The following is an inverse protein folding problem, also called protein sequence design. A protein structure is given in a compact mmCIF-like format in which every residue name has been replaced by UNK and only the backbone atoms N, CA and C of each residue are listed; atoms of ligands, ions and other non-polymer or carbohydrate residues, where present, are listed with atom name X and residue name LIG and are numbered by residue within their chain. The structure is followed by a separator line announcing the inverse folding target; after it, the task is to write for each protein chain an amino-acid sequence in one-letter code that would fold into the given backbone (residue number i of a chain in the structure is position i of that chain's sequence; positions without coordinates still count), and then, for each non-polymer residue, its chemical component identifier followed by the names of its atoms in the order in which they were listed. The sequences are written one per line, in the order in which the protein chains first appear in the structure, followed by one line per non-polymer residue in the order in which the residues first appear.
data_IF_064162046529
#
_entry.id   IF_064162046529
#
_cell.length_a   1.000
_cell.length_b   1.000
_cell.length_c   1.000
_cell.angle_alpha   90.00
_cell.angle_beta   90.00
_cell.angle_gamma   90.00
#
_symmetry.space_group_name_H-M   'P 1'
#
loop_
_entity.id
_entity.type
_entity.pdbx_description
1 polymer ?
#
# COMPACT_ATOMS: atom_id res chain seq x y z
N UNK A 1 -77.94 -14.36 -8.06
CA UNK A 1 -76.41 -14.04 -7.83
C UNK A 1 -75.75 -13.24 -8.55
N UNK A 2 -75.87 -11.56 -8.03
CA UNK A 2 -74.87 -11.07 -7.57
C UNK A 2 -73.84 -10.78 -8.09
N UNK A 3 -72.65 -10.19 -7.92
CA UNK A 3 -72.53 -8.38 -7.57
C UNK A 3 -71.61 -7.60 -8.64
N UNK A 4 -72.15 -6.74 -9.04
CA UNK A 4 -71.37 -5.02 -8.36
C UNK A 4 -70.03 -5.06 -9.69
N UNK A 5 -70.72 -3.71 -10.49
CA UNK A 5 -69.38 -2.75 -10.64
C UNK A 5 -68.54 -2.24 -8.94
N UNK A 6 -67.41 -1.87 -9.44
CA UNK A 6 -66.68 -0.79 -9.03
C UNK A 6 -65.20 -0.50 -9.98
N UNK A 7 -65.12 0.72 -10.47
CA UNK A 7 -63.73 1.20 -11.37
C UNK A 7 -62.83 1.75 -10.06
N UNK A 8 -61.71 1.59 -9.51
CA UNK A 8 -60.90 2.52 -9.50
C UNK A 8 -59.54 2.33 -9.94
N UNK A 9 -59.08 3.74 -10.36
CA UNK A 9 -57.71 3.85 -10.42
C UNK A 9 -56.75 3.61 -10.00
N UNK A 10 -55.42 2.80 -10.00
CA UNK A 10 -53.99 2.82 -9.19
C UNK A 10 -53.23 2.76 -9.65
N UNK A 11 -52.42 3.56 -9.60
CA UNK A 11 -50.58 4.33 -9.78
C UNK A 11 -49.96 3.26 -9.90
N UNK A 12 -49.64 2.63 -11.00
CA UNK A 12 -48.09 1.60 -10.74
C UNK A 12 -47.05 3.03 -10.64
N UNK A 13 -46.64 3.00 -9.41
CA UNK A 13 -45.45 3.91 -8.87
C UNK A 13 -44.22 2.58 -10.16
N UNK A 14 -43.67 3.80 -10.81
CA UNK A 14 -42.23 2.59 -11.19
C UNK A 14 -41.94 2.99 -10.08
N UNK A 15 -41.21 1.92 -9.29
CA UNK A 15 -40.06 1.60 -8.11
C UNK A 15 -38.89 1.17 -9.15
N UNK A 16 -37.92 1.87 -9.51
CA UNK A 16 -37.12 1.86 -10.32
C UNK A 16 -36.26 1.07 -8.59
N UNK A 17 -36.41 0.12 -9.00
CA UNK A 17 -35.57 -0.93 -8.19
C UNK A 17 -33.92 -0.84 -9.03
N UNK A 18 -33.00 -0.20 -8.57
CA UNK A 18 -32.12 -0.21 -9.00
C UNK A 18 -31.23 -1.77 -8.65
N UNK A 19 -31.37 -2.35 -9.63
CA UNK A 19 -30.40 -3.53 -9.35
C UNK A 19 -28.90 -2.73 -9.57
N UNK A 20 -28.05 -3.01 -8.40
CA UNK A 20 -26.75 -2.44 -8.10
C UNK A 20 -26.00 -3.86 -9.48
N UNK A 21 -25.54 -3.37 -10.51
CA UNK A 21 -24.97 -3.79 -11.07
C UNK A 21 -23.52 -3.57 -10.00
N UNK A 22 -22.79 -4.34 -9.39
CA UNK A 22 -21.21 -4.73 -8.70
C UNK A 22 -20.68 -4.42 -9.99
N UNK A 23 -20.18 -3.25 -10.81
CA UNK A 23 -19.66 -3.03 -11.84
C UNK A 23 -18.14 -3.02 -10.58
N UNK A 24 -17.90 -4.17 -10.69
CA UNK A 24 -16.23 -3.87 -10.57
C UNK A 24 -15.56 -2.85 -11.30
N UNK A 25 -14.57 -2.07 -10.90
CA UNK A 25 -13.61 -1.12 -11.23
C UNK A 25 -12.90 -2.14 -12.13
N UNK A 26 -13.29 -1.59 -13.65
CA UNK A 26 -12.12 -2.01 -14.78
C UNK A 26 -10.84 -1.77 -13.74
N UNK A 27 -9.46 -2.75 -14.26
CA UNK A 27 -8.65 -2.15 -13.62
C UNK A 27 -7.80 -1.69 -14.60
N UNK A 28 -8.38 -0.54 -15.69
CA UNK A 28 -7.59 -0.62 -17.33
C UNK A 28 -7.02 1.31 -16.75
N UNK A 29 -7.49 1.89 -15.87
CA UNK A 29 -7.13 3.09 -15.42
C UNK A 29 -6.19 3.74 -14.59
N UNK A 30 -5.62 2.55 -14.44
CA UNK A 30 -3.73 3.23 -13.08
C UNK A 30 -3.68 3.99 -14.28
N UNK A 31 -3.98 5.67 -13.61
CA UNK A 31 -3.24 6.84 -14.41
C UNK A 31 -1.33 6.65 -14.19
N UNK A 32 -0.98 6.65 -15.27
CA UNK A 32 0.63 6.63 -15.09
C UNK A 32 1.26 6.97 -14.44
N UNK A 33 0.90 8.11 -13.23
CA UNK A 33 2.12 9.01 -12.68
C UNK A 33 0.99 8.87 -11.38
N UNK A 34 0.36 7.92 -11.29
CA UNK A 34 -0.11 8.18 -9.56
C UNK A 34 0.98 7.43 -8.88
N UNK A 35 0.75 7.95 -7.58
CA UNK A 35 0.77 7.17 -6.12
C UNK A 35 -0.05 7.25 -5.11
N UNK A 36 -0.45 6.22 -4.34
CA UNK A 36 -1.07 6.25 -3.35
C UNK A 36 -0.75 7.10 -1.73
N UNK A 37 -1.39 7.32 -1.18
CA UNK A 37 -1.01 8.32 -0.28
C UNK A 37 -2.11 8.85 0.92
N UNK A 38 -1.20 8.49 2.07
CA UNK A 38 -2.25 8.75 3.57
C UNK A 38 -2.61 9.69 3.94
N UNK A 39 -3.53 10.16 4.75
CA UNK A 39 -3.54 11.97 5.21
C UNK A 39 -2.35 11.89 6.31
N UNK A 40 -2.05 13.17 6.63
CA UNK A 40 -1.21 13.45 7.90
C UNK A 40 -2.41 14.13 8.85
N UNK A 41 -2.06 13.70 10.23
CA UNK A 41 -3.29 14.57 11.01
C UNK A 41 -4.38 13.59 11.17
N UNK A 42 -5.44 14.44 12.17
CA UNK A 42 -6.13 14.04 12.68
C UNK A 42 -7.07 13.32 11.89
N UNK A 43 -7.44 13.90 10.68
CA UNK A 43 -8.25 12.77 10.01
C UNK A 43 -7.44 11.90 8.71
N UNK A 44 -7.95 10.94 8.73
CA UNK A 44 -7.04 9.55 8.16
C UNK A 44 -7.87 9.43 7.01
N UNK A 45 -7.55 9.75 6.00
CA UNK A 45 -8.02 9.26 4.42
C UNK A 45 -6.65 8.82 3.37
N UNK A 46 -7.44 7.72 2.51
CA UNK A 46 -6.17 7.05 1.22
C UNK A 46 -6.79 8.02 0.40
N UNK A 47 -5.71 8.68 -0.42
CA UNK A 47 -5.76 9.65 -1.60
C UNK A 47 -5.06 8.64 -2.86
N UNK A 48 -5.62 8.79 -4.08
CA UNK A 48 -4.39 8.72 -5.38
C UNK A 48 -4.26 10.13 -5.50
N UNK A 49 -2.94 10.39 -5.75
CA UNK A 49 -2.00 11.71 -6.07
C UNK A 49 -1.99 11.59 -7.67
N UNK A 50 -1.94 12.25 -8.32
CA UNK A 50 -0.99 11.99 -9.54
C UNK A 50 0.14 13.46 -9.69
N UNK A 51 1.24 12.70 -9.70
CA UNK A 51 2.38 13.72 -9.64
C UNK A 51 2.74 14.15 -11.40
N UNK A 52 1.65 13.90 -12.04
CA UNK A 52 2.09 14.68 -13.30
C UNK A 52 2.64 15.89 -13.18
N UNK A 53 3.21 16.53 -13.93
CA UNK A 53 3.60 18.25 -13.92
C UNK A 53 2.60 18.28 -15.02
N UNK A 54 2.08 18.09 -15.43
CA UNK A 54 0.90 18.69 -16.68
C UNK A 54 -0.42 18.46 -16.55
N UNK A 55 -0.97 17.84 -15.41
CA UNK A 55 -1.57 17.22 -14.78
C UNK A 55 -2.37 16.90 -13.75
N UNK A 56 -1.73 17.63 -12.44
CA UNK A 56 -1.45 17.09 -11.25
C UNK A 56 -3.05 17.30 -10.57
N UNK A 57 -3.37 16.38 -10.06
CA UNK A 57 -4.52 15.86 -9.27
C UNK A 57 -4.24 14.77 -8.09
N UNK A 58 -5.38 15.12 -7.26
CA UNK A 58 -5.43 14.52 -5.84
C UNK A 58 -6.81 14.17 -5.80
N UNK A 59 -7.04 12.83 -5.45
CA UNK A 59 -8.44 12.40 -5.70
C UNK A 59 -8.82 11.08 -4.33
N UNK A 60 -9.52 11.69 -3.54
CA UNK A 60 -10.22 10.92 -2.13
C UNK A 60 -10.51 9.32 -2.72
N UNK A 61 -10.02 8.37 -2.57
CA UNK A 61 -10.15 6.62 -2.56
C UNK A 61 -10.71 6.29 -1.47
N UNK A 62 -10.51 6.91 -0.10
CA UNK A 62 -11.71 6.56 0.78
C UNK A 62 -11.38 6.93 2.24
N UNK A 63 -12.36 7.39 2.51
CA UNK A 63 -12.24 8.12 4.33
C UNK A 63 -12.17 7.40 5.45
N UNK A 64 -10.90 7.28 5.81
CA UNK A 64 -11.40 6.22 7.51
C UNK A 64 -11.78 6.89 8.08
N UNK A 65 -12.09 8.22 8.35
CA UNK A 65 -12.50 8.56 9.35
C UNK A 65 -14.05 8.84 9.16
N UNK A 66 -14.72 8.85 8.12
CA UNK A 66 -16.09 8.35 7.64
C UNK A 66 -16.08 7.03 7.74
N UNK A 67 -15.77 6.39 7.61
CA UNK A 67 -15.74 4.83 7.94
C UNK A 67 -16.19 4.09 8.96
N UNK A 68 -15.73 4.76 9.97
CA UNK A 68 -16.04 4.43 11.61
C UNK A 68 -17.02 5.07 11.83
N UNK A 69 -17.87 5.69 11.23
CA UNK A 69 -19.27 6.60 11.75
C UNK A 69 -19.77 5.67 10.65
N UNK A 70 -19.76 5.00 9.47
CA UNK A 70 -20.66 4.71 8.60
C UNK A 70 -20.68 2.92 8.30
N UNK A 71 -19.55 2.31 8.80
CA UNK A 71 -19.40 0.69 8.61
C UNK A 71 -19.40 0.15 10.47
N UNK A 72 -20.25 -0.52 10.50
CA UNK A 72 -20.99 -1.17 11.39
C UNK A 72 -19.22 -2.11 12.13
N UNK A 73 -18.95 -2.52 11.37
CA UNK A 73 -17.83 -3.75 11.69
C UNK A 73 -16.59 -3.02 11.79
N UNK A 74 -16.35 -1.27 11.34
CA UNK A 74 -14.84 -1.13 11.17
C UNK A 74 -13.92 -1.80 12.06
N UNK A 75 -12.55 -1.92 11.78
CA UNK A 75 -11.47 -2.08 12.59
C UNK A 75 -10.61 -1.06 13.38
N UNK A 76 -11.07 -0.43 14.31
CA UNK A 76 -10.34 -0.01 15.46
C UNK A 76 -9.21 -0.10 15.35
N UNK A 77 -8.79 -1.22 15.07
CA UNK A 77 -7.06 -1.74 15.55
C UNK A 77 -6.34 -0.84 14.37
N UNK A 78 -6.96 -0.30 13.25
CA UNK A 78 -6.55 -0.21 12.11
C UNK A 78 -6.21 1.50 12.33
N UNK A 79 -6.50 2.04 13.30
CA UNK A 79 -5.95 3.59 13.90
C UNK A 79 -4.66 3.57 14.87
N UNK A 80 -3.57 4.29 14.77
CA UNK A 80 -2.67 4.94 15.72
C UNK A 80 -3.52 6.16 16.90
N UNK A 81 -2.94 5.77 18.20
CA UNK A 81 -3.39 6.74 19.14
C UNK A 81 -2.55 7.42 19.39
N UNK A 82 -2.05 8.59 19.85
CA UNK A 82 -0.93 9.80 20.82
C UNK A 82 -1.17 9.08 22.37
N UNK A 83 -0.45 9.20 22.97
CA UNK A 83 -0.36 8.65 24.55
C UNK A 83 -1.90 9.10 25.67
N UNK A 84 -2.85 9.96 25.00
CA UNK A 84 -3.77 9.84 25.36
C UNK A 84 -4.72 8.85 25.33
N UNK A 85 -4.53 7.73 24.17
CA UNK A 85 -5.41 6.87 24.39
C UNK A 85 -6.67 7.13 23.43
N UNK A 86 -6.84 8.37 22.85
CA UNK A 86 -7.82 9.12 22.39
C UNK A 86 -7.95 9.56 21.05
N UNK A 87 -6.71 10.75 21.43
CA UNK A 87 -6.55 11.66 19.68
C UNK A 87 -5.62 10.22 18.94
N UNK A 88 -6.24 10.22 17.63
CA UNK A 88 -5.36 9.99 16.64
C UNK A 88 -4.06 10.66 16.31
N UNK A 89 -2.98 9.63 16.52
CA UNK A 89 -1.88 10.08 16.30
C UNK A 89 -1.58 10.05 14.94
N UNK A 90 -0.80 11.55 14.77
CA UNK A 90 -1.01 12.76 13.06
C UNK A 90 -0.40 11.58 12.15
N UNK A 91 0.64 10.82 13.11
CA UNK A 91 1.60 10.43 11.79
C UNK A 91 1.24 8.94 11.68
N UNK A 92 0.61 8.33 11.90
CA UNK A 92 -0.08 6.76 11.90
C UNK A 92 -1.53 6.67 11.30
N UNK A 93 -1.74 5.95 10.46
CA UNK A 93 -1.28 5.08 9.91
C UNK A 93 -0.04 5.46 9.05
N UNK A 94 0.70 4.18 8.74
CA UNK A 94 2.60 4.74 8.07
C UNK A 94 2.72 3.23 7.12
N UNK A 95 3.65 3.09 6.87
CA UNK A 95 3.77 1.90 5.97
C UNK A 95 3.06 1.41 4.31
N UNK A 96 2.81 2.78 4.13
CA UNK A 96 1.56 2.26 3.16
C UNK A 96 2.96 1.60 1.85
N UNK A 97 1.89 0.44 1.25
CA UNK A 97 2.01 -0.65 0.66
C UNK A 97 1.02 -0.88 -0.46
N UNK A 98 1.28 -0.86 -1.62
CA UNK A 98 0.14 -0.99 -2.78
C UNK A 98 0.86 -2.83 -3.04
N UNK A 99 0.21 -3.84 -3.62
CA UNK A 99 0.06 -4.88 -3.72
C UNK A 99 -0.20 -4.92 -5.74
N UNK A 100 -0.13 -3.85 -5.90
CA UNK A 100 -0.01 -4.09 -7.35
C UNK A 100 -1.62 -4.29 -8.09
N UNK A 101 -2.27 -4.63 -7.21
CA UNK A 101 -3.73 -4.99 -7.97
C UNK A 101 -5.28 -4.72 -6.73
N UNK A 102 -4.99 -4.77 -5.84
CA UNK A 102 -6.28 -4.73 -5.34
C UNK A 102 -6.06 -4.20 -3.52
N UNK A 103 -5.07 -4.46 -2.87
CA UNK A 103 -5.32 -4.37 -1.54
C UNK A 103 -3.89 -2.87 -1.46
N UNK A 104 -4.10 -2.05 -0.62
CA UNK A 104 -3.39 -1.00 -0.40
C UNK A 104 -2.66 -1.03 1.59
N UNK A 105 -1.79 -2.17 1.80
CA UNK A 105 -1.45 -2.14 2.86
C UNK A 105 -0.90 -1.22 3.95
N UNK A 106 -1.14 -1.10 4.90
CA UNK A 106 -0.57 -0.28 6.02
C UNK A 106 -0.29 -0.40 7.51
N UNK A 107 0.17 0.17 8.24
CA UNK A 107 1.01 0.02 9.77
C UNK A 107 -0.31 0.88 10.77
N UNK A 108 -0.77 0.50 11.27
CA UNK A 108 -1.26 1.76 12.47
C UNK A 108 -0.50 1.36 13.96
N UNK A 109 0.29 1.92 14.99
CA UNK A 109 0.63 2.10 15.89
C UNK A 109 0.57 3.25 16.62
N UNK A 110 0.62 3.18 17.94
CA UNK A 110 0.32 3.91 19.21
C UNK A 110 1.64 4.54 19.65
N UNK A 111 1.49 6.01 19.91
CA UNK A 111 2.98 6.97 20.08
C UNK A 111 3.64 6.07 21.06
N UNK A 112 3.25 5.22 21.99
CA UNK A 112 3.77 4.61 23.45
C UNK A 112 4.30 3.20 22.83
N UNK A 113 3.80 2.56 21.33
CA UNK A 113 3.62 1.01 21.86
C UNK A 113 4.26 0.82 20.36
N UNK A 114 5.54 0.30 20.76
CA UNK A 114 6.53 -0.27 19.60
C UNK A 114 5.85 -1.74 19.15
N UNK A 115 4.88 -1.56 18.57
CA UNK A 115 4.32 -2.78 17.83
C UNK A 115 3.12 -1.98 16.90
N UNK A 116 3.59 -2.72 15.77
CA UNK A 116 2.39 -2.16 14.78
C UNK A 116 1.35 -3.04 14.63
N UNK A 117 0.47 -2.79 14.03
CA UNK A 117 -1.09 -3.66 13.29
C UNK A 117 -0.77 -3.35 11.91
N UNK A 118 -0.88 -4.26 10.81
CA UNK A 118 -0.90 -4.37 9.62
C UNK A 118 -2.43 -4.53 9.54
N UNK A 119 -2.62 -3.44 8.42
CA UNK A 119 -4.00 -3.56 7.72
C UNK A 119 -3.79 -3.52 6.89
N UNK A 120 -5.42 -3.51 5.86
CA UNK A 120 -4.98 -3.14 4.52
C UNK A 120 -6.35 -2.87 4.30
N UNK A 121 -6.90 -1.74 3.50
CA UNK A 121 -7.35 -1.27 2.22
C UNK A 121 -7.81 -2.57 1.42
N UNK A 122 -8.95 -2.84 0.53
CA UNK A 122 -9.35 -3.72 -0.01
C UNK A 122 -10.12 -2.73 -1.11
N UNK A 123 -9.92 -2.56 -2.33
CA UNK A 123 -10.38 -1.91 -3.50
C UNK A 123 -11.23 -2.54 -3.99
N UNK A 124 -11.51 -3.79 -3.83
CA UNK A 124 -12.79 -4.44 -4.43
C UNK A 124 -13.88 -4.66 -3.44
N UNK A 125 -13.72 -4.75 -2.14
CA UNK A 125 -14.38 -4.48 -1.05
C UNK A 125 -15.27 -3.16 -0.57
N UNK A 126 -14.29 -2.11 -1.24
CA UNK A 126 -14.41 -0.88 -0.48
C UNK A 126 -14.70 -0.90 1.09
N UNK A 127 -12.95 -1.71 1.85
CA UNK A 127 -13.01 -1.56 3.40
C UNK A 127 -11.95 -1.86 3.68
N UNK A 128 -11.86 -1.77 4.84
CA UNK A 128 -10.54 -1.79 5.45
C UNK A 128 -10.66 -2.97 6.43
N UNK A 129 -9.59 -4.03 6.30
CA UNK A 129 -9.16 -5.21 7.15
C UNK A 129 -8.34 -5.52 7.53
N UNK A 130 -8.54 -5.76 9.41
CA UNK A 130 -7.39 -5.95 10.30
C UNK A 130 -6.55 -7.31 9.65
N UNK A 131 -5.64 -7.33 9.68
CA UNK A 131 -4.56 -8.64 9.60
C UNK A 131 -3.97 -9.38 10.67
N UNK A 132 -2.50 -8.24 11.25
CA UNK A 132 -1.82 -8.95 12.70
C UNK A 132 -1.37 -7.97 13.37
N UNK A 133 -0.63 -8.52 14.38
CA UNK A 133 0.14 -7.66 15.06
C UNK A 133 1.29 -7.60 14.67
N UNK A 134 2.71 -6.84 14.24
CA UNK A 134 3.57 -7.17 14.06
C UNK A 134 4.45 -7.32 15.31
N UNK A 135 5.52 -7.69 15.75
CA UNK A 135 6.49 -7.59 16.82
C UNK A 135 7.24 -6.28 16.54
N UNK A 136 7.40 -5.48 15.40
CA UNK A 136 8.11 -4.54 15.35
C UNK A 136 7.12 -3.19 15.31
N UNK A 137 7.62 -1.82 15.54
CA UNK A 137 7.26 -0.65 15.09
C UNK A 137 7.81 -0.47 13.42
N UNK A 138 6.64 -0.14 12.48
CA UNK A 138 6.98 -0.02 11.61
C UNK A 138 6.44 1.35 10.97
N UNK A 139 7.67 2.42 10.73
CA UNK A 139 7.69 3.40 10.14
C UNK A 139 7.76 3.93 8.75
N UNK A 140 7.80 2.70 7.38
CA UNK A 140 7.38 2.70 6.68
C UNK A 140 8.53 1.30 5.81
N UNK A 141 7.45 1.19 4.68
CA UNK A 141 7.31 -0.17 3.96
C UNK A 141 6.96 -0.07 2.42
N UNK A 142 7.46 -1.43 1.64
CA UNK A 142 7.18 -1.61 0.45
C UNK A 142 6.65 -2.93 0.33
N UNK A 143 6.39 -3.01 -0.82
CA UNK A 143 5.72 -4.30 -1.33
C UNK A 143 6.38 -4.98 -2.42
N UNK A 144 6.85 -6.00 -2.12
CA UNK A 144 7.41 -7.08 -3.48
C UNK A 144 6.36 -7.99 -4.01
N UNK A 145 5.68 -7.11 -5.47
CA UNK A 145 4.53 -8.36 -6.10
C UNK A 145 4.82 -8.93 -6.40
N UNK A 146 6.09 -9.45 -6.68
CA UNK A 146 6.28 -10.93 -7.41
C UNK A 146 6.93 -12.48 -6.16
N UNK A 147 7.32 -11.71 -4.67
CA UNK A 147 7.06 -12.07 -3.79
C UNK A 147 5.81 -12.42 -2.85
N UNK A 148 5.22 -11.25 -2.92
CA UNK A 148 3.50 -11.17 -2.61
C UNK A 148 4.33 -10.75 -0.79
N UNK A 149 5.18 -10.16 -0.32
CA UNK A 149 5.53 -9.76 0.35
C UNK A 149 5.53 -7.91 0.96
N UNK A 150 4.89 -8.00 2.04
CA UNK A 150 5.10 -6.79 2.87
C UNK A 150 6.39 -6.60 3.45
N UNK A 151 7.07 -5.40 2.87
CA UNK A 151 8.83 -5.66 3.17
C UNK A 151 9.10 -4.03 4.22
N UNK A 152 9.31 -4.56 5.26
CA UNK A 152 9.87 -2.99 6.00
C UNK A 152 11.55 -3.65 6.70
N UNK A 153 12.30 -2.40 7.05
CA UNK A 153 13.50 -2.18 7.58
C UNK A 153 12.70 -1.66 9.41
N UNK A 154 13.76 -3.24 10.44
CA UNK A 154 13.59 -2.58 11.26
C UNK A 154 14.20 -1.07 12.16
N UNK A 155 13.51 -0.54 12.77
CA UNK A 155 14.64 0.16 13.21
C UNK A 155 15.59 0.05 13.74
N UNK A 156 16.75 0.94 13.95
CA UNK A 156 17.82 0.36 14.66
C UNK A 156 17.79 0.77 16.12
N UNK A 157 18.82 0.54 17.02
CA UNK A 157 19.25 0.91 18.23
C UNK A 157 20.03 1.97 18.56
N UNK A 158 19.56 3.00 18.98
CA UNK A 158 20.49 4.12 19.08
C UNK A 158 22.47 3.78 19.78
N UNK A 159 23.34 3.56 18.97
CA UNK A 159 24.47 3.21 19.42
C UNK A 159 25.49 2.39 18.05
N UNK A 160 26.65 2.03 18.09
CA UNK A 160 27.80 1.76 17.33
C UNK A 160 27.40 0.14 16.66
N UNK A 161 26.15 -0.43 17.60
CA UNK A 161 26.23 -1.72 17.32
C UNK A 161 25.18 -2.14 16.99
N UNK A 162 24.33 -1.44 16.37
CA UNK A 162 23.12 -1.62 15.65
C UNK A 162 23.57 -1.92 14.29
N UNK A 163 22.42 -2.85 13.54
CA UNK A 163 22.39 -3.82 12.57
C UNK A 163 21.47 -3.39 11.38
N UNK A 164 21.35 -3.30 9.97
CA UNK A 164 20.70 -3.12 9.23
C UNK A 164 19.42 -4.58 9.88
N UNK A 165 18.60 -4.50 9.73
CA UNK A 165 17.68 -6.17 9.22
C UNK A 165 16.28 -5.75 8.93
N UNK A 166 16.33 -6.32 7.66
CA UNK A 166 15.31 -6.20 6.86
C UNK A 166 14.10 -7.57 7.30
N UNK A 167 12.74 -6.99 7.29
CA UNK A 167 11.88 -8.16 7.80
C UNK A 167 11.11 -8.30 6.38
N UNK A 168 10.62 -9.39 6.18
CA UNK A 168 10.13 -9.61 4.99
C UNK A 168 8.34 -10.59 5.62
N UNK A 169 7.15 -10.09 5.81
CA UNK A 169 6.17 -10.72 5.93
C UNK A 169 5.53 -11.20 4.44
N UNK A 170 6.35 -12.73 3.89
CA UNK A 170 5.21 -13.13 3.25
C UNK A 170 3.65 -13.25 3.30
N UNK A 171 2.72 -12.70 2.57
CA UNK A 171 1.47 -12.28 2.61
C UNK A 171 0.63 -13.76 1.78
N UNK A 172 -0.09 -14.36 2.35
CA UNK A 172 -1.28 -14.93 1.59
C UNK A 172 -1.94 -14.40 0.57
N UNK A 173 -1.81 -14.18 -0.81
CA UNK A 173 -2.24 -13.99 -1.96
C UNK A 173 -4.18 -14.16 -2.05
N UNK A 174 -3.91 -15.05 -1.14
CA UNK A 174 -5.68 -15.60 -1.02
C UNK A 174 -6.28 -15.03 0.50
N UNK A 175 -5.83 -14.39 1.52
CA UNK A 175 -6.50 -13.87 2.36
C UNK A 175 -6.34 -12.57 2.65
N UNK A 176 -4.84 -12.41 2.14
CA UNK A 176 -3.93 -11.11 2.38
C UNK A 176 -3.29 -10.92 3.83
N UNK A 177 -3.28 -12.41 4.79
CA UNK A 177 -2.60 -12.87 6.03
C UNK A 177 -1.29 -12.87 5.78
N UNK A 178 -0.81 -13.02 6.88
CA UNK A 178 0.73 -13.39 6.79
C UNK A 178 0.79 -14.64 7.20
N UNK A 179 1.59 -15.21 6.20
CA UNK A 179 2.17 -16.89 6.36
C UNK A 179 3.31 -16.78 6.80
N UNK A 180 4.14 -15.74 6.77
CA UNK A 180 5.42 -16.13 7.29
C UNK A 180 6.14 -15.17 7.25
N UNK A 181 6.71 -14.78 8.68
CA UNK A 181 7.85 -13.78 9.15
C UNK A 181 8.95 -14.11 8.66
N UNK A 182 10.34 -13.53 8.29
CA UNK A 182 11.59 -13.53 7.74
C UNK A 182 12.05 -12.63 8.09
N UNK A 183 13.17 -12.86 9.36
CA UNK A 183 14.14 -11.33 9.62
C UNK A 183 15.44 -11.80 8.82
N UNK A 184 15.84 -10.54 7.68
CA UNK A 184 17.20 -10.97 7.01
C UNK A 184 18.09 -9.82 7.93
N UNK A 185 19.29 -10.46 7.94
CA UNK A 185 20.36 -10.24 8.33
C UNK A 185 21.44 -9.62 7.56
N UNK A 186 21.85 -10.97 6.64
CA UNK A 186 22.83 -10.78 6.12
C UNK A 186 23.23 -10.36 4.69
N UNK A 187 24.10 -9.54 4.25
CA UNK A 187 24.23 -8.40 3.11
C UNK A 187 25.47 -8.95 2.31
N UNK A 188 25.22 -8.87 1.17
CA UNK A 188 26.58 -8.53 0.72
C UNK A 188 26.44 -7.26 -0.11
N UNK A 189 28.03 -6.18 0.98
CA UNK A 189 28.13 -4.80 0.46
C UNK A 189 28.59 -4.62 -0.78
N UNK A 190 28.04 -4.22 -1.75
CA UNK A 190 28.49 -4.22 -3.29
C UNK A 190 29.04 -3.05 -3.73
N UNK A 191 28.67 -1.96 -2.69
CA UNK A 191 29.51 -0.38 -2.99
C UNK A 191 30.65 -0.23 -3.61
N UNK A 192 31.63 -0.75 -3.45
CA UNK A 192 32.81 -1.00 -3.83
C UNK A 192 33.35 -2.02 -4.20
N UNK A 193 32.94 -3.46 -4.07
CA UNK A 193 33.63 -5.15 -4.42
C UNK A 193 31.90 -5.82 -4.82
N UNK A 194 31.56 -5.89 -5.73
CA UNK A 194 30.77 -6.93 -6.65
C UNK A 194 31.08 -7.73 -5.86
N UNK A 195 32.28 -8.46 -5.24
CA UNK A 195 32.81 -10.01 -4.96
C UNK A 195 32.44 -9.81 -3.19
N UNK A 196 32.39 -9.02 -2.39
CA UNK A 196 32.19 -8.66 -0.78
C UNK A 196 31.95 -9.81 -0.47
N UNK A 197 31.93 -10.54 0.98
CA UNK A 197 31.55 -11.30 1.29
C UNK A 197 30.80 -11.03 2.16
N UNK A 198 29.59 -11.66 2.40
CA UNK A 198 28.30 -11.95 3.04
C UNK A 198 28.40 -11.53 4.37
N UNK A 199 27.54 -10.76 5.08
CA UNK A 199 27.84 -10.22 6.25
C UNK A 199 27.15 -9.56 6.65
N UNK A 200 26.54 -9.17 8.56
CA UNK A 200 25.89 -7.91 8.95
C UNK A 200 26.34 -6.57 8.83
N UNK A 201 25.54 -5.51 8.07
CA UNK A 201 25.96 -4.60 8.06
C UNK A 201 25.60 -3.13 9.13
N UNK A 202 26.70 -2.70 9.72
CA UNK A 202 26.45 -1.35 10.73
C UNK A 202 25.91 -0.54 10.03
N UNK A 203 24.53 -0.19 10.56
CA UNK A 203 24.32 0.24 9.90
C UNK A 203 22.92 0.48 10.73
N UNK A 204 22.37 2.10 11.12
CA UNK A 204 21.11 2.49 12.00
C UNK A 204 20.08 2.79 11.16
N UNK A 205 19.10 2.26 10.75
CA UNK A 205 18.22 2.75 10.06
C UNK A 205 17.23 3.49 11.23
N UNK A 206 16.63 4.77 10.65
CA UNK A 206 16.26 5.54 11.73
C UNK A 206 15.15 6.64 10.84
N UNK A 207 13.91 6.63 10.77
CA UNK A 207 13.00 7.06 10.43
C UNK A 207 13.05 6.81 8.40
N UNK A 208 11.85 7.09 7.77
CA UNK A 208 12.02 7.03 6.55
C UNK A 208 11.78 5.70 5.48
N UNK A 209 11.44 5.27 4.26
CA UNK A 209 10.54 4.37 3.84
C UNK A 209 11.20 3.94 2.45
N UNK A 210 10.35 3.16 1.67
CA UNK A 210 11.00 2.10 1.50
C UNK A 210 10.03 2.03 -0.09
N UNK A 211 10.70 1.84 -1.29
CA UNK A 211 10.29 1.92 -2.38
C UNK A 211 11.02 0.81 -3.40
N UNK A 212 9.83 -0.50 -3.66
CA UNK A 212 10.12 -1.49 -4.97
C UNK A 212 10.10 -1.03 -6.73
N UNK A 213 10.94 -1.06 -6.86
CA UNK A 213 10.81 -1.05 -8.86
C UNK A 213 9.86 -2.41 -9.51
N UNK A 214 9.99 -2.59 -10.82
CA UNK A 214 9.73 -3.39 -11.19
C UNK A 214 10.88 -4.75 -11.49
N UNK A 215 12.02 -4.32 -11.15
CA UNK A 215 13.43 -4.95 -11.30
C UNK A 215 13.59 -5.46 -9.89
N UNK A 216 12.52 -5.60 -8.51
CA UNK A 216 12.98 -6.31 -7.43
C UNK A 216 13.85 -5.45 -6.67
N UNK A 217 14.29 -4.11 -7.06
CA UNK A 217 15.18 -3.46 -6.15
C UNK A 217 14.34 -2.46 -5.38
N UNK A 218 14.31 -2.81 -4.13
CA UNK A 218 14.18 -2.07 -2.61
C UNK A 218 15.45 -1.12 -2.89
N UNK A 219 14.43 0.02 -2.77
CA UNK A 219 15.13 1.70 -3.14
C UNK A 219 14.68 2.37 -1.37
N UNK A 220 15.68 2.65 -0.25
CA UNK A 220 15.39 2.81 0.58
C UNK A 220 15.87 4.67 1.06
N UNK A 221 15.44 5.12 2.18
CA UNK A 221 16.12 6.25 2.67
C UNK A 221 15.95 6.14 4.13
N UNK A 222 17.11 6.71 4.70
CA UNK A 222 16.63 7.35 6.31
C UNK A 222 16.52 8.77 6.67
N UNK A 223 15.92 9.06 7.13
CA UNK A 223 15.92 10.48 7.59
C UNK A 223 16.88 10.62 8.63
N UNK A 224 17.39 10.33 9.73
CA UNK A 224 18.49 10.43 10.17
C UNK A 224 17.58 11.44 11.25
N UNK A 225 17.21 11.64 12.32
CA UNK A 225 16.53 12.24 13.31
C UNK A 225 17.99 12.76 14.65
N UNK A 226 17.99 13.75 14.74
CA UNK A 226 19.03 14.43 16.18
C UNK A 226 20.40 13.71 16.21
N UNK A 227 20.64 14.15 15.02
CA UNK A 227 21.93 14.00 14.42
C UNK A 227 22.30 12.74 13.86
N UNK A 228 21.51 12.32 13.28
CA UNK A 228 22.03 10.23 12.67
C UNK A 228 22.12 10.63 11.51
N UNK A 229 23.21 9.77 10.70
CA UNK A 229 23.56 10.02 9.42
C UNK A 229 22.44 9.99 8.43
N UNK A 230 22.03 10.45 7.68
CA UNK A 230 21.16 10.09 6.51
C UNK A 230 21.71 9.15 5.35
N UNK A 231 20.90 8.51 4.88
CA UNK A 231 21.08 7.39 3.99
C UNK A 231 20.17 7.15 2.85
N UNK A 232 20.66 7.26 1.49
CA UNK A 232 19.57 6.53 0.55
C UNK A 232 20.56 5.43 0.05
N UNK A 233 19.82 4.23 -0.39
CA UNK A 233 20.65 2.72 -0.72
C UNK A 233 19.43 1.76 -1.36
N UNK A 234 20.30 0.76 -1.85
CA UNK A 234 19.37 -0.20 -2.61
C UNK A 234 19.88 -1.18 -1.73
N UNK A 235 18.62 -2.29 -2.21
CA UNK A 235 18.63 -3.86 -2.21
C UNK A 235 18.42 -5.17 -2.99
N UNK A 236 18.68 -5.27 -3.91
CA UNK A 236 18.55 -6.62 -5.21
C UNK A 236 17.98 -7.81 -4.49
N UNK A 237 16.89 -8.16 -4.46
CA UNK A 237 15.84 -9.33 -4.61
C UNK A 237 16.19 -9.88 -5.16
N UNK A 238 16.01 -9.98 -6.61
CA UNK A 238 16.17 -10.79 -7.66
C UNK A 238 16.78 -12.21 -7.32
N UNK A 239 18.38 -12.11 -6.91
CA UNK A 239 18.98 -12.74 -6.62
C UNK A 239 19.20 -14.06 -5.44
N UNK A 240 17.74 -13.62 -4.36
CA UNK A 240 17.91 -14.25 -3.09
C UNK A 240 16.77 -15.26 -2.74
N UNK A 241 15.64 -15.32 -4.01
CA UNK A 241 14.47 -16.16 -3.88
C UNK A 241 15.22 -17.53 -3.34
N UNK A 242 14.61 -17.95 -2.05
CA UNK A 242 14.85 -19.45 -1.30
C UNK A 242 16.32 -19.87 -1.22
N UNK A 243 17.32 -19.50 -1.00
CA UNK A 243 18.63 -20.17 -1.10
C UNK A 243 19.42 -20.07 0.34
N UNK A 244 18.90 -19.31 1.49
CA UNK A 244 19.99 -18.64 2.62
C UNK A 244 20.80 -17.99 2.42
N UNK A 245 20.43 -16.92 1.33
CA UNK A 245 22.05 -16.44 0.44
C UNK A 245 21.45 -14.84 1.23
N UNK A 246 22.67 -14.08 0.65
CA UNK A 246 23.02 -12.61 1.43
C UNK A 246 22.11 -11.64 0.49
N UNK A 247 21.25 -10.20 0.73
CA UNK A 247 21.26 -9.07 -0.39
C UNK A 247 22.05 -8.85 -0.28
N UNK A 248 22.45 -8.68 -2.00
CA UNK A 248 22.86 -7.59 -2.70
C UNK A 248 22.88 -6.19 -2.45
N UNK A 249 23.87 -5.29 -1.36
CA UNK A 249 23.16 -4.30 -0.56
C UNK A 249 24.49 -2.85 -1.35
N UNK A 250 23.53 -1.77 -1.64
CA UNK A 250 24.56 -0.81 -2.33
C UNK A 250 24.26 0.66 -1.85
N UNK A 251 24.80 1.38 -1.24
CA UNK A 251 24.87 2.51 -0.07
C UNK A 251 25.19 3.27 -2.02
N UNK A 252 23.82 3.95 -1.83
CA UNK A 252 23.81 5.11 -2.96
C UNK A 252 24.78 6.83 -2.88
N UNK A 253 24.08 6.82 -1.58
CA UNK A 253 24.55 8.39 -0.74
C UNK A 253 24.49 8.26 0.83
N UNK A 254 25.46 8.89 1.48
CA UNK A 254 25.22 9.55 2.90
C UNK A 254 25.59 10.46 3.34
N UNK A 255 24.94 11.39 4.22
CA UNK A 255 25.04 12.33 4.27
C UNK A 255 26.24 12.06 5.93
N UNK A 256 27.80 11.76 5.76
CA UNK A 256 28.50 11.45 6.49
C UNK A 256 30.09 11.43 6.55
N UNK A 257 31.47 11.73 6.77
CA UNK A 257 32.74 11.73 6.52
C UNK A 257 32.94 11.47 5.01
N UNK A 258 33.30 12.52 4.62
CA UNK A 258 33.98 12.61 3.03
C UNK A 258 33.42 14.17 1.48
N UNK A 259 31.99 14.05 1.98
CA UNK A 259 31.39 15.04 1.21
C UNK A 259 32.05 16.27 1.04
N UNK A 260 33.26 16.80 0.90
CA UNK A 260 33.49 18.49 0.44
C UNK A 260 31.95 19.25 0.53
N UNK A 261 31.68 20.23 1.02
CA UNK A 261 30.13 20.13 1.20
C UNK A 261 29.58 21.27 -0.23
N UNK A 262 29.04 20.49 -0.48
CA UNK A 262 27.37 20.97 -1.57
C UNK A 262 26.24 20.67 -1.59
N UNK A 263 25.77 19.61 -1.16
CA UNK A 263 24.76 18.56 -1.74
C UNK A 263 23.84 18.63 -0.50
N UNK A 264 22.68 19.52 -0.17
CA UNK A 264 21.50 19.98 0.92
C UNK A 264 20.53 19.51 0.53
N UNK A 265 20.25 18.78 -0.33
CA UNK A 265 18.95 18.49 -1.44
C UNK A 265 18.95 16.84 -1.82
N UNK A 266 19.52 15.73 -0.80
CA UNK A 266 19.11 14.62 -1.09
C UNK A 266 17.38 14.02 -0.61
N UNK A 267 17.37 12.92 -0.86
CA UNK A 267 16.20 12.39 -0.53
C UNK A 267 15.80 12.48 0.94
N UNK A 268 15.84 12.91 2.01
CA UNK A 268 15.94 13.80 3.05
C UNK A 268 14.28 13.81 3.03
N UNK A 269 13.42 13.47 2.12
CA UNK A 269 12.24 12.95 2.56
C UNK A 269 12.53 12.01 3.09
N UNK A 270 11.00 11.46 4.43
CA UNK A 270 10.87 10.67 4.92
C UNK A 270 9.81 9.88 4.18
N UNK A 271 9.44 9.54 2.71
CA UNK A 271 8.15 8.93 2.18
C UNK A 271 8.73 8.76 0.61
N UNK A 272 8.78 7.51 0.13
CA UNK A 272 9.13 6.91 -1.04
C UNK A 272 8.49 6.30 -1.78
N UNK A 273 8.43 6.57 -3.04
CA UNK A 273 7.34 5.48 -4.12
C UNK A 273 7.76 5.79 -5.32
N UNK A 274 7.18 4.64 -6.33
CA UNK A 274 7.39 4.96 -7.66
C UNK A 274 6.07 5.56 -8.09
N UNK A 275 6.33 5.93 -9.13
CA UNK A 275 5.00 6.54 -9.92
C UNK A 275 4.48 5.19 -10.99
N UNK A 276 3.20 5.41 -11.42
CA UNK A 276 3.32 4.13 -12.07
C UNK A 276 3.91 4.46 -13.73
N UNK A 277 4.49 4.92 -14.07
CA UNK A 277 5.67 4.97 -15.41
C UNK A 277 7.09 4.94 -14.65
N UNK A 278 7.10 4.32 -13.29
CA UNK A 278 8.68 4.08 -12.60
C UNK A 278 9.60 5.18 -12.33
N UNK A 279 9.34 6.52 -12.69
CA UNK A 279 10.23 7.72 -11.56
C UNK A 279 9.58 7.27 -10.34
N UNK A 280 11.04 7.24 -9.96
CA UNK A 280 11.07 7.34 -7.99
C UNK A 280 10.84 8.77 -7.34
N UNK A 281 9.79 8.97 -7.23
CA UNK A 281 8.79 10.04 -6.45
C UNK A 281 9.84 9.98 -4.48
N UNK A 282 9.58 11.28 -4.19
CA UNK A 282 9.74 11.32 -2.87
C UNK A 282 9.33 12.64 -2.21
N UNK A 283 8.24 12.23 -0.99
CA UNK A 283 7.71 13.44 -0.41
C UNK A 283 8.01 13.88 1.21
N UNK A 284 8.53 14.94 1.51
CA UNK A 284 8.41 15.77 2.66
C UNK A 284 7.48 15.81 3.24
N UNK A 285 7.07 14.87 4.10
CA UNK A 285 5.87 14.54 5.38
C UNK A 285 5.31 15.99 5.69
N UNK A 286 6.27 16.84 6.35
CA UNK A 286 6.01 18.32 7.01
C UNK A 286 5.99 19.48 6.21
N UNK A 287 5.98 19.16 5.09
CA UNK A 287 5.95 20.20 3.62
C UNK A 287 4.57 19.74 2.71
N UNK A 288 4.32 18.49 2.66
CA UNK A 288 3.36 18.33 1.36
C UNK A 288 4.09 18.83 0.15
N UNK A 289 5.63 18.10 -0.08
CA UNK A 289 6.33 18.89 -1.48
C UNK A 289 6.32 17.31 -1.93
N UNK A 290 6.50 17.39 -3.15
CA UNK A 290 6.34 16.19 -3.95
C UNK A 290 8.18 16.45 -5.02
N UNK A 291 8.66 15.34 -4.85
CA UNK A 291 10.20 15.43 -5.64
C UNK A 291 10.41 14.77 -6.55
N UNK A 292 10.80 14.59 -7.97
CA UNK A 292 11.27 13.20 -8.66
C UNK A 292 12.78 13.33 -7.83
N UNK A 293 12.97 12.06 -7.67
CA UNK A 293 14.62 11.64 -7.43
C UNK A 293 15.35 10.61 -8.43
N UNK A 294 16.33 11.35 -8.38
CA UNK A 294 17.96 11.09 -9.28
C UNK A 294 18.12 9.53 -8.42
N UNK A 295 18.09 8.30 -8.56
CA UNK A 295 18.47 7.42 -8.47
C UNK A 295 19.96 6.94 -8.24
N UNK A 296 20.54 7.83 -9.32
CA UNK A 296 22.43 7.44 -9.15
C UNK A 296 23.01 8.35 -8.43
N UNK A 297 22.33 9.80 -7.68
CA UNK A 297 22.61 10.39 -6.62
C UNK A 297 21.86 10.56 -5.32
N UNK A 298 21.06 10.29 -5.64
CA UNK A 298 19.82 9.84 -3.97
C UNK A 298 19.50 11.56 -3.89
N UNK A 299 20.00 12.35 -5.18
CA UNK A 299 19.22 13.95 -5.25
C UNK A 299 18.19 13.72 -5.40
N UNK A 300 17.19 14.49 -4.43
CA UNK A 300 15.51 14.93 -4.71
C UNK A 300 15.78 16.14 -5.10
N UNK A 301 14.72 17.15 -5.29
CA UNK A 301 14.25 18.22 -6.27
C UNK A 301 14.46 19.35 -5.79
N UNK A 302 14.41 18.85 -4.32
CA UNK A 302 13.96 19.83 -3.21
C UNK A 302 15.25 21.70 -2.98
N UNK A 303 15.84 21.49 -3.90
CA UNK A 303 16.99 22.48 -4.47
C UNK A 303 16.39 23.40 -5.99
N UNK A 304 15.58 22.81 -6.22
CA UNK A 304 14.91 23.17 -7.25
C UNK A 304 13.44 23.27 -7.84
N UNK A 305 12.52 24.42 -6.91
CA UNK A 305 11.30 24.79 -6.60
C UNK A 305 10.67 23.99 -8.32
N UNK A 306 10.85 24.53 -9.30
CA UNK A 306 10.82 24.08 -10.69
C UNK A 306 10.32 22.87 -10.60
N UNK A 307 11.11 22.08 -9.86
CA UNK A 307 10.18 20.59 -9.70
C UNK A 307 9.58 20.13 -9.05
N UNK A 308 9.33 20.94 -8.10
CA UNK A 308 8.62 20.34 -6.78
C UNK A 308 6.80 21.02 -6.89
N UNK A 309 6.03 19.50 -6.13
CA UNK A 309 3.99 19.93 -6.53
C UNK A 309 3.90 19.74 -4.73
N UNK A 310 3.12 20.69 -4.99
CA UNK A 310 2.32 21.03 -3.52
C UNK A 310 0.96 20.69 -3.85
N UNK A 311 0.23 19.75 -3.07
CA UNK A 311 -1.59 19.48 -3.83
C UNK A 311 -2.54 20.09 -2.35
N UNK A 312 -3.38 20.92 -3.08
CA UNK A 312 -4.47 21.49 -1.89
C UNK A 312 -6.02 21.47 -2.56
N UNK A 313 -6.52 21.02 -1.16
CA UNK A 313 -8.18 20.32 -1.21
C UNK A 313 -8.78 21.44 -0.53
N UNK A 314 -9.73 22.22 -0.87
CA UNK A 314 -10.73 22.90 -0.20
C UNK A 314 -9.61 23.84 0.02
N UNK A 315 -8.71 24.43 -0.60
CA UNK A 315 -8.07 25.44 0.38
C UNK A 315 -6.79 25.11 1.58
N UNK A 316 -6.88 23.58 1.72
CA UNK A 316 -6.01 23.19 2.53
C UNK A 316 -4.95 22.66 2.34
N UNK A 317 -3.82 23.18 2.54
CA UNK A 317 -2.64 21.87 2.30
C UNK A 317 -3.03 20.64 2.44
N UNK A 318 -2.31 19.34 1.71
CA UNK A 318 -2.60 18.15 1.73
C UNK A 318 -1.39 17.50 2.54
N UNK A 319 -1.22 16.92 3.23
CA UNK A 319 -0.06 16.38 3.67
C UNK A 319 -0.06 14.71 4.06
N UNK A 320 0.98 13.93 3.58
CA UNK A 320 0.79 12.44 3.71
C UNK A 320 1.90 12.11 4.84
N UNK A 321 0.95 11.05 5.74
CA UNK A 321 2.07 10.19 6.77
C UNK A 321 3.18 9.32 5.76
N UNK A 322 2.62 8.63 4.50
CA UNK A 322 3.40 7.92 4.17
C UNK A 322 2.90 7.54 2.36
N UNK A 323 2.83 7.53 1.15
CA UNK A 323 3.09 7.12 0.19
C UNK A 323 3.63 6.00 -0.21
N UNK A 324 2.67 5.26 -1.05
CA UNK A 324 2.89 4.02 -1.77
C UNK A 324 3.17 3.91 -3.58
N UNK A 325 3.72 2.85 -3.76
CA UNK A 325 4.03 2.92 -5.19
C UNK A 325 2.80 2.58 -5.89
N UNK A 326 2.04 2.87 -7.19
CA UNK A 326 1.36 2.68 -8.00
C UNK A 326 1.76 2.15 -9.29
N UNK A 327 2.94 1.21 -9.54
CA UNK A 327 3.68 0.59 -10.16
C UNK A 327 2.59 -0.93 -10.15
N UNK A 328 2.46 -1.53 -11.61
CA UNK A 328 2.18 -2.64 -11.56
C UNK A 328 2.90 -3.38 -12.19
N UNK A 329 3.84 -4.61 -11.73
CA UNK A 329 5.06 -5.33 -12.39
C UNK A 329 4.40 -6.30 -13.49
N UNK A 330 3.25 -6.62 -13.63
CA UNK A 330 2.45 -7.33 -14.64
C UNK A 330 3.45 -8.75 -14.03
N UNK A 331 3.28 -8.67 -12.31
CA UNK A 331 3.49 -10.21 -12.45
C UNK A 331 2.38 -11.24 -12.50
N UNK A 332 2.45 -12.66 -13.54
CA UNK A 332 1.57 -12.65 -13.94
C UNK A 332 0.50 -13.61 -13.38
N UNK A 333 -0.46 -13.65 -13.87
CA UNK A 333 -1.84 -13.78 -12.40
C UNK A 333 -2.23 -14.67 -13.22
N UNK A 334 -2.65 -15.65 -12.62
CA UNK A 334 -3.68 -17.10 -13.13
C UNK A 334 -5.37 -16.99 -13.43
N UNK A 335 -5.65 -16.32 -12.77
CA UNK A 335 -7.01 -15.60 -12.89
C UNK A 335 -7.54 -15.19 -13.93
N UNK A 336 -8.17 -15.55 -14.92
CA UNK A 336 -8.72 -15.26 -16.28
C UNK A 336 -10.71 -14.66 -15.81
N UNK A 337 -10.91 -13.54 -16.49
CA UNK A 337 -12.17 -13.09 -16.98
C UNK A 337 -13.31 -13.74 -17.16
N UNK A 338 -14.09 -14.88 -16.67
CA UNK A 338 -14.77 -16.07 -17.18
C UNK A 338 -16.51 -15.30 -17.37
N UNK A 339 -17.04 -15.55 -18.53
CA UNK A 339 -18.64 -15.26 -18.61
C UNK A 339 -19.44 -16.54 -17.89
N UNK A 340 -20.04 -16.56 -16.85
CA UNK A 340 -20.55 -17.03 -15.92
C UNK A 340 -21.98 -16.95 -15.76
N UNK A 341 -23.30 -18.27 -15.81
CA UNK A 341 -24.60 -18.06 -15.31
C UNK A 341 -24.99 -17.71 -13.65
N UNK A 342 -24.89 -17.21 -12.85
CA UNK A 342 -25.71 -17.14 -12.06
C UNK A 342 -27.47 -17.27 -12.13
N UNK A 343 -27.70 -18.14 -11.21
CA UNK A 343 -28.96 -18.49 -10.33
C UNK A 343 -30.05 -17.27 -10.68
N UNK A 344 -29.56 -16.15 -10.92
CA UNK A 344 -30.13 -14.88 -10.04
C UNK A 344 -30.01 -13.76 -10.97
N UNK A 345 -28.87 -13.39 -11.78
CA UNK A 345 -28.87 -12.24 -12.32
C UNK A 345 -28.26 -12.60 -13.57
N UNK A 346 -28.12 -13.74 -14.30
CA UNK A 346 -27.85 -14.51 -15.43
C UNK A 346 -26.77 -14.40 -15.86
N UNK A 347 -25.84 -13.86 -17.16
CA UNK A 347 -24.85 -13.91 -17.73
C UNK A 347 -24.04 -13.10 -16.44
N UNK A 348 -22.90 -13.51 -16.08
CA UNK A 348 -22.11 -12.13 -15.07
C UNK A 348 -20.43 -12.28 -15.25
N UNK A 349 -19.74 -11.53 -15.28
CA UNK A 349 -18.71 -12.12 -15.43
C UNK A 349 -17.91 -12.44 -14.51
N UNK A 350 -17.54 -13.75 -14.46
CA UNK A 350 -16.67 -14.61 -13.26
C UNK A 350 -15.27 -14.57 -13.19
N UNK A 351 -14.46 -15.01 -11.83
CA UNK A 351 -13.23 -15.05 -12.33
C UNK A 351 -12.82 -16.58 -12.52
N UNK A 352 -12.27 -17.36 -13.09
CA UNK A 352 -11.41 -18.69 -13.29
C UNK A 352 -10.15 -18.85 -13.08
N UNK A 353 -10.29 -20.02 -12.25
CA UNK A 353 -8.80 -20.46 -12.81
C UNK A 353 -7.68 -20.76 -13.71
N UNK A 354 -7.12 -20.43 -14.61
CA UNK A 354 -6.26 -20.58 -15.85
C UNK A 354 -5.85 -22.07 -15.36
N UNK A 355 -5.88 -23.15 -16.07
CA UNK A 355 -4.61 -24.36 -16.62
C UNK A 355 -3.52 -24.21 -16.54
N UNK A 356 -2.99 -22.86 -16.82
CA UNK A 356 -1.84 -23.00 -16.81
C UNK A 356 -1.49 -21.37 -16.18
N UNK A 357 -1.85 -20.79 -15.19
CA UNK A 357 -1.55 -19.81 -14.29
C UNK A 357 -0.65 -20.69 -13.14
N UNK A 358 0.50 -19.76 -12.55
CA UNK A 358 1.10 -20.42 -11.48
C UNK A 358 1.15 -19.87 -10.35
N UNK A 359 -0.17 -18.94 -10.06
CA UNK A 359 -0.97 -18.78 -8.62
C UNK A 359 -2.24 -19.69 -8.48
N UNK A 360 -2.61 -19.68 -7.56
CA UNK A 360 -3.92 -20.34 -7.24
C UNK A 360 -4.98 -19.43 -7.06
N UNK A 361 -6.12 -19.52 -7.91
CA UNK A 361 -7.34 -18.64 -7.44
C UNK A 361 -7.80 -18.89 -5.76
N UNK A 362 -8.44 -18.01 -4.94
CA UNK A 362 -9.03 -18.47 -3.62
C UNK A 362 -10.45 -18.16 -3.82
N UNK A 363 -11.13 -19.04 -3.08
CA UNK A 363 -12.93 -19.12 -3.36
C UNK A 363 -12.83 -17.93 -1.61
N UNK A 364 -13.40 -17.17 -1.81
CA UNK A 364 -14.30 -15.99 -1.26
C UNK A 364 -15.71 -16.26 -0.71
N UNK A 365 -15.85 -16.73 0.32
CA UNK A 365 -17.28 -17.21 0.94
C UNK A 365 -17.87 -15.88 1.02
N UNK A 366 -19.13 -15.85 0.64
CA UNK A 366 -20.02 -14.44 0.37
C UNK A 366 -21.51 -15.01 0.58
N UNK A 367 -21.97 -13.66 0.96
CA UNK A 367 -23.55 -14.00 1.18
C UNK A 367 -24.40 -13.53 0.15
N UNK A 368 -24.85 -15.35 -1.09
CA UNK A 368 -25.78 -14.58 -2.39
C UNK A 368 -27.03 -14.81 -2.41
N UNK A 369 -27.58 -14.30 -3.37
CA UNK A 369 -29.03 -14.44 -3.26
C UNK A 369 -29.27 -15.89 -4.05
N UNK A 370 -30.20 -17.02 -3.60
CA UNK A 370 -30.38 -17.97 -4.02
C UNK A 370 -31.85 -18.14 -5.38
N UNK A 371 -31.53 -18.79 -6.09
CA UNK A 371 -32.77 -19.18 -6.77
C UNK A 371 -34.25 -19.63 -5.71
N UNK A 372 -35.65 -19.81 -6.33
CA UNK A 372 -36.07 -19.12 -6.95
C UNK A 372 -36.48 -17.28 -7.14
N UNK A 373 -36.93 -17.48 -5.71
CA UNK A 373 -37.23 -15.97 -5.32
C UNK A 373 -35.95 -14.94 -5.25
N UNK A 374 -34.89 -15.16 -5.34
CA UNK A 374 -33.84 -14.16 -5.54
C UNK A 374 -34.61 -12.48 -4.77
N UNK A 375 -34.62 -13.13 -3.75
CA UNK A 375 -34.87 -12.15 -2.62
C UNK A 375 -34.27 -12.08 -1.27
N UNK A 376 -33.77 -10.90 -1.28
CA UNK A 376 -32.77 -10.26 -0.02
C UNK A 376 -33.19 -10.93 1.60
N UNK A 377 -34.39 -11.88 1.46
CA UNK A 377 -34.49 -12.96 2.41
C UNK A 377 -33.99 -13.90 2.49
N UNK A 378 -33.60 -14.74 1.87
CA UNK A 378 -32.95 -16.10 1.14
C UNK A 378 -31.80 -15.79 0.37
N UNK A 379 -30.71 -15.61 1.97
CA UNK A 379 -29.04 -15.18 1.26
C UNK A 379 -28.47 -16.80 2.23
N UNK A 380 -27.58 -17.60 0.93
CA UNK A 380 -27.13 -18.49 1.51
C UNK A 380 -25.20 -18.36 0.78
N UNK A 381 -24.41 -18.78 1.93
CA UNK A 381 -22.90 -19.12 1.55
C UNK A 381 -22.81 -19.02 0.05
N UNK A 382 -21.85 -18.66 -0.94
CA UNK A 382 -21.48 -18.99 -1.98
C UNK A 382 -20.33 -18.54 -2.07
N UNK A 383 -19.59 -19.45 -3.02
CA UNK A 383 -17.84 -19.16 -2.76
C UNK A 383 -17.81 -17.87 -4.59
N UNK A 384 -17.39 -16.83 -4.27
CA UNK A 384 -17.20 -16.37 -5.84
C UNK A 384 -15.69 -16.44 -5.39
N UNK A 385 -15.27 -15.84 -6.88
CA UNK A 385 -13.48 -16.22 -7.10
C UNK A 385 -13.19 -14.61 -7.71
N UNK A 386 -12.03 -14.03 -6.64
CA UNK A 386 -11.97 -12.73 -6.82
C UNK A 386 -9.82 -13.00 -7.61
N UNK A 387 -9.02 -12.00 -8.39
CA UNK A 387 -8.25 -11.92 -8.65
C UNK A 387 -7.25 -12.29 -7.19
N UNK A 388 -6.46 -12.78 -7.46
CA UNK A 388 -5.24 -13.39 -6.88
C UNK A 388 -3.77 -12.86 -6.73
#
# INVERSE_FOLDING_TARGET
MHTWMVSVASLAMAVAMASAQITLPTPDVINPEVVYAIEYGPVKSIFAVNTSRLTPSIELVYNMSDGVLTEPDFPLACFGYNNDGISLNPISPNGLAFDGQARLYFDAFDEMQGRSRLCYYSFALNKILFVQVLEDSVIGASFSQRLYAYVYLQEGLAGPESRLVLQVANLNRATGQVDKLSSERLFRNITEDSNAPAGELRFTFRGGDLAFDCNEILWASSVGDNGGFKYFFNVDFKQNVGQGAAFDYRLVHSDGINSGGALTGFATHDQLAFDGIGQLISQNSQYGIFSVVNTTTGANGELDEASSMVFYTNGKLRRFTDIASSLDCKVDLSCEMVEGETSCSGVANMLAPTPEGSIDCAPLVESCLVAPACDASLIEECVIYVPF
#
